data_IF_144220782712
#
_entry.id   IF_144220782712
#
_cell.length_a   1.000
_cell.length_b   1.000
_cell.length_c   1.000
_cell.angle_alpha   90.00
_cell.angle_beta   90.00
_cell.angle_gamma   90.00
#
_symmetry.space_group_name_H-M   'P 1'
#
loop_
_entity.id
_entity.type
_entity.pdbx_description
1 polymer ?
#
# COMPACT_ATOMS: atom_id res chain seq x y z
N UNK A 1 -9.20 21.40 -10.40
CA UNK A 1 -9.33 20.44 -9.61
C UNK A 1 -10.08 19.36 -9.32
N UNK A 2 -10.58 18.14 -9.62
CA UNK A 2 -11.36 17.22 -9.93
C UNK A 2 -11.30 16.23 -8.89
N UNK A 3 -12.01 17.00 -7.55
CA UNK A 3 -11.85 16.19 -6.56
C UNK A 3 -12.81 14.52 -6.53
N UNK A 4 -12.22 13.16 -6.48
CA UNK A 4 -12.20 12.30 -6.92
C UNK A 4 -13.44 11.77 -5.58
N UNK A 5 -14.75 11.44 -5.94
CA UNK A 5 -15.66 11.22 -4.79
C UNK A 5 -15.68 9.83 -4.59
N UNK A 6 -15.41 9.27 -3.30
CA UNK A 6 -15.93 7.64 -2.59
C UNK A 6 -16.21 6.77 -3.56
N UNK A 7 -17.54 7.46 -4.14
CA UNK A 7 -18.51 6.73 -4.79
C UNK A 7 -18.69 6.12 -6.10
N UNK A 8 -17.60 7.17 -7.04
CA UNK A 8 -17.41 6.82 -8.30
C UNK A 8 -17.01 5.09 -7.88
N UNK A 9 -18.32 4.30 -8.88
CA UNK A 9 -18.24 2.65 -8.97
C UNK A 9 -17.20 2.04 -9.99
N UNK A 10 -15.52 2.81 -10.12
CA UNK A 10 -14.98 2.09 -10.45
C UNK A 10 -14.84 1.16 -11.24
N UNK A 11 -15.29 0.49 -12.18
CA UNK A 11 -14.87 -1.40 -13.00
C UNK A 11 -13.46 -1.61 -12.68
N UNK A 12 -12.10 -0.77 -12.68
CA UNK A 12 -11.08 -1.06 -13.45
C UNK A 12 -9.86 -0.07 -13.29
N UNK A 13 -8.49 -0.34 -13.31
CA UNK A 13 -7.81 0.59 -13.98
C UNK A 13 -7.39 0.17 -15.22
N UNK A 14 -7.61 1.22 -16.22
CA UNK A 14 -7.26 0.80 -17.53
C UNK A 14 -6.03 1.62 -17.91
N UNK A 15 -5.31 0.35 -19.06
CA UNK A 15 -4.15 0.79 -19.36
C UNK A 15 -4.38 1.15 -20.92
N UNK A 16 -4.39 2.16 -21.76
CA UNK A 16 -4.13 2.53 -23.09
C UNK A 16 -3.10 3.10 -23.73
N UNK A 17 -2.76 3.35 -24.79
CA UNK A 17 -2.15 3.81 -25.85
C UNK A 17 -2.48 5.66 -25.56
N UNK A 18 -1.73 6.42 -25.15
CA UNK A 18 -2.30 7.67 -25.22
C UNK A 18 -1.99 8.79 -26.74
N UNK A 19 -0.67 8.18 -27.50
CA UNK A 19 -0.53 8.87 -28.75
C UNK A 19 -0.17 7.58 -29.96
N UNK A 20 -1.33 8.23 -30.76
CA UNK A 20 -0.63 6.84 -31.80
C UNK A 20 0.35 6.87 -32.72
N UNK A 21 0.36 8.19 -33.25
CA UNK A 21 1.20 8.83 -34.53
C UNK A 21 2.67 9.25 -34.19
N UNK A 22 3.42 9.14 -33.27
CA UNK A 22 4.34 9.46 -32.97
C UNK A 22 5.61 7.64 -32.56
N UNK A 23 6.70 8.16 -32.76
CA UNK A 23 7.66 7.27 -32.42
C UNK A 23 8.15 6.93 -31.06
N UNK A 24 7.35 7.35 -30.31
CA UNK A 24 7.67 7.20 -28.48
C UNK A 24 6.03 7.22 -28.37
N UNK A 25 6.00 5.61 -28.10
CA UNK A 25 4.49 5.04 -27.42
C UNK A 25 4.54 5.05 -25.83
N UNK A 26 3.40 6.58 -25.81
CA UNK A 26 3.42 6.73 -24.00
C UNK A 26 2.34 6.28 -23.86
N UNK A 27 1.97 5.79 -22.73
CA UNK A 27 0.72 5.19 -22.04
C UNK A 27 0.30 5.90 -20.84
N UNK A 28 -1.34 5.55 -21.26
CA UNK A 28 -1.92 5.83 -19.81
C UNK A 28 -2.30 5.19 -19.23
N UNK A 29 -2.73 5.47 -17.86
CA UNK A 29 -3.32 4.71 -16.77
C UNK A 29 -4.96 5.85 -16.28
N UNK A 30 -5.85 5.10 -16.48
CA UNK A 30 -6.97 5.32 -16.01
C UNK A 30 -8.02 4.92 -15.27
N UNK A 31 -8.56 5.32 -14.53
CA UNK A 31 -9.97 4.82 -13.59
C UNK A 31 -10.85 5.02 -14.77
N UNK A 32 -11.24 3.78 -14.81
CA UNK A 32 -13.28 3.54 -15.68
C UNK A 32 -13.88 3.03 -15.16
N UNK A 33 -15.06 3.60 -15.28
CA UNK A 33 -16.20 3.18 -14.81
C UNK A 33 -16.78 2.58 -15.64
N UNK A 34 -18.03 1.84 -14.88
CA UNK A 34 -18.56 1.17 -15.58
C UNK A 34 -19.94 1.41 -16.65
N UNK A 35 -20.08 2.67 -16.34
CA UNK A 35 -20.64 3.61 -17.49
C UNK A 35 -20.05 4.57 -18.67
N UNK A 36 -18.71 3.99 -18.62
CA UNK A 36 -17.85 4.86 -19.67
C UNK A 36 -17.30 5.92 -19.15
N UNK A 37 -17.52 6.49 -18.28
CA UNK A 37 -16.64 7.38 -17.44
C UNK A 37 -14.77 7.05 -17.28
N UNK A 38 -14.30 8.15 -17.92
CA UNK A 38 -12.85 7.88 -17.55
C UNK A 38 -11.92 9.17 -16.79
N UNK A 39 -10.91 8.70 -16.06
CA UNK A 39 -10.21 9.91 -16.25
C UNK A 39 -8.90 9.06 -15.78
N UNK A 40 -7.93 9.64 -16.61
CA UNK A 40 -6.22 9.18 -16.74
C UNK A 40 -5.71 9.77 -15.14
N UNK A 41 -4.74 9.27 -14.33
CA UNK A 41 -4.31 9.08 -13.02
C UNK A 41 -2.72 9.16 -13.70
N UNK A 42 -2.45 8.68 -14.44
CA UNK A 42 -0.95 8.62 -14.62
C UNK A 42 -0.68 7.98 -15.99
N UNK A 43 0.99 8.79 -16.57
CA UNK A 43 1.34 8.40 -17.48
C UNK A 43 2.19 7.75 -17.55
N UNK A 44 2.85 6.94 -18.07
CA UNK A 44 4.04 6.10 -18.38
C UNK A 44 5.04 5.70 -19.98
N UNK A 45 6.35 5.94 -19.91
CA UNK A 45 6.47 5.67 -20.71
C UNK A 45 5.82 3.79 -20.37
N UNK A 46 7.00 3.12 -22.18
CA UNK A 46 6.79 1.65 -22.68
C UNK A 46 7.60 0.97 -21.24
N UNK A 47 8.16 1.22 -20.92
CA UNK A 47 9.18 0.44 -19.82
C UNK A 47 8.64 0.19 -18.68
N UNK A 48 8.12 1.41 -18.20
CA UNK A 48 6.98 1.47 -17.00
C UNK A 48 5.81 1.25 -16.83
N UNK A 49 5.33 1.06 -18.11
CA UNK A 49 3.68 1.34 -18.07
C UNK A 49 2.91 0.38 -17.47
N UNK A 50 3.56 -1.19 -17.55
CA UNK A 50 3.09 -2.59 -16.87
C UNK A 50 3.27 -2.65 -15.08
N UNK A 51 4.71 -1.93 -15.35
CA UNK A 51 4.65 -2.17 -13.95
C UNK A 51 3.79 -1.34 -12.98
N UNK A 52 3.56 0.01 -13.31
CA UNK A 52 3.20 0.83 -12.77
C UNK A 52 1.30 0.67 -12.88
N UNK A 53 1.32 -0.15 -13.42
CA UNK A 53 -0.22 -0.55 -13.86
C UNK A 53 -0.47 -1.61 -12.43
N UNK A 54 0.06 -2.85 -12.97
CA UNK A 54 0.02 -3.77 -11.52
C UNK A 54 0.19 -3.05 -10.43
N UNK A 55 0.86 -2.34 -10.20
CA UNK A 55 0.86 -1.51 -8.68
C UNK A 55 0.26 -0.60 -8.12
N UNK A 56 -1.20 -0.24 -9.08
CA UNK A 56 -2.22 0.80 -8.99
C UNK A 56 -3.32 -0.25 -9.02
N UNK A 57 -2.98 -1.66 -9.18
CA UNK A 57 -4.14 -2.67 -8.92
C UNK A 57 -3.92 -3.21 -7.90
N UNK A 58 -2.70 -3.48 -7.64
CA UNK A 58 -2.28 -4.15 -6.41
C UNK A 58 -2.78 -3.10 -5.07
N UNK A 59 -2.34 -2.40 -4.84
CA UNK A 59 -2.63 -0.94 -4.06
C UNK A 59 -4.02 -0.51 -4.26
N UNK A 60 -4.57 -0.27 -5.27
CA UNK A 60 -6.24 -0.45 -5.21
C UNK A 60 -7.04 -1.17 -5.28
N UNK A 61 -6.95 -2.42 -5.10
CA UNK A 61 -7.31 -3.83 -5.13
C UNK A 61 -8.49 -3.75 -6.57
N UNK A 62 -8.59 -2.93 -7.37
CA UNK A 62 -9.16 -2.49 -8.50
C UNK A 62 -8.40 -3.84 -9.32
N UNK A 63 -9.67 -4.37 -10.79
CA UNK A 63 -9.24 -4.91 -11.50
C UNK A 63 -8.36 -4.45 -12.90
N UNK A 64 -7.46 -5.08 -12.98
CA UNK A 64 -6.61 -4.66 -14.39
C UNK A 64 -7.32 -4.91 -15.77
N UNK A 65 -7.53 -3.70 -16.25
CA UNK A 65 -7.88 -3.39 -18.08
C UNK A 65 -7.02 -2.82 -18.76
N UNK A 66 -7.54 -3.56 -19.85
CA UNK A 66 -6.67 -2.90 -21.14
C UNK A 66 -7.99 -1.99 -21.92
N UNK A 67 -7.31 -0.98 -22.51
CA UNK A 67 -8.73 -0.42 -23.38
C UNK A 67 -8.00 0.24 -24.78
N UNK A 68 -8.43 -0.64 -25.68
CA UNK A 68 -7.68 -0.42 -27.20
C UNK A 68 -8.15 0.98 -27.66
N UNK A 69 -7.55 1.29 -29.01
CA UNK A 69 -7.43 2.66 -29.62
C UNK A 69 -8.99 2.63 -29.69
N UNK A 70 -9.70 1.42 -30.28
CA UNK A 70 -11.20 1.88 -30.75
C UNK A 70 -12.16 1.59 -29.51
N UNK A 71 -11.70 2.11 -28.25
CA UNK A 71 -12.10 2.57 -26.73
C UNK A 71 -12.54 0.97 -26.24
N UNK A 72 -12.33 -0.29 -26.74
CA UNK A 72 -12.77 -1.20 -26.31
C UNK A 72 -12.25 -1.73 -25.27
N UNK A 73 -12.82 -2.07 -23.91
CA UNK A 73 -11.94 -2.30 -22.62
C UNK A 73 -12.72 -3.27 -22.23
N UNK A 74 -11.10 -4.65 -22.33
CA UNK A 74 -11.50 -6.41 -22.17
C UNK A 74 -10.32 -6.21 -20.37
N UNK A 75 -10.53 -7.14 -20.13
CA UNK A 75 -9.54 -8.04 -19.06
C UNK A 75 -8.56 -8.86 -19.46
N UNK A 76 -7.30 -8.20 -19.41
CA UNK A 76 -7.00 -9.16 -19.70
C UNK A 76 -5.93 -10.47 -19.30
N UNK A 77 -6.74 -10.70 -17.70
CA UNK A 77 -6.77 -12.28 -17.12
C UNK A 77 -8.37 -12.29 -16.92
N UNK A 78 -8.64 -13.86 -16.41
CA UNK A 78 -9.82 -14.05 -16.30
C UNK A 78 -9.61 -13.40 -14.43
N UNK A 79 -10.87 -12.72 -14.39
CA UNK A 79 -11.02 -12.35 -12.59
C UNK A 79 -11.79 -13.13 -11.92
N UNK A 80 -11.60 -13.27 -10.88
CA UNK A 80 -12.93 -14.02 -10.08
C UNK A 80 -13.54 -13.05 -9.81
N UNK A 81 -13.66 -11.57 -9.77
CA UNK A 81 -14.62 -10.72 -9.10
C UNK A 81 -14.12 -10.11 -8.00
N UNK A 82 -14.74 -9.30 -7.23
CA UNK A 82 -14.90 -8.57 -6.31
C UNK A 82 -14.85 -9.85 -5.37
N UNK A 83 -13.89 -10.17 -4.40
CA UNK A 83 -14.23 -10.97 -3.00
C UNK A 83 -14.41 -10.37 -1.93
N UNK A 84 -15.53 -10.12 -1.49
CA UNK A 84 -15.84 -9.68 -0.11
C UNK A 84 -15.14 -10.12 1.35
N UNK A 85 -14.43 -9.79 1.56
CA UNK A 85 -13.75 -9.89 2.68
C UNK A 85 -14.24 -9.20 4.04
N UNK A 86 -14.79 -9.84 4.44
CA UNK A 86 -15.27 -9.66 5.89
C UNK A 86 -13.92 -8.98 6.59
N UNK A 87 -14.64 -8.66 8.01
CA UNK A 87 -14.25 -7.98 9.02
C UNK A 87 -12.57 -8.83 8.84
N UNK A 88 -11.88 -7.86 8.94
CA UNK A 88 -10.59 -8.52 9.18
C UNK A 88 -10.05 -8.80 10.39
N UNK A 89 -10.16 -9.82 10.60
CA UNK A 89 -10.01 -10.37 12.89
C UNK A 89 -8.54 -10.84 12.85
N UNK A 90 -8.45 -9.85 14.24
CA UNK A 90 -7.20 -10.12 14.04
C UNK A 90 -6.59 -11.15 15.10
N UNK A 91 -5.52 -12.29 14.69
CA UNK A 91 -5.99 -13.74 15.09
C UNK A 91 -5.17 -13.76 16.33
N UNK A 92 -4.43 -12.96 16.69
CA UNK A 92 -3.60 -12.66 17.89
C UNK A 92 -3.90 -11.46 18.39
N UNK A 93 -4.17 -11.17 19.53
CA UNK A 93 -5.04 -9.84 20.44
C UNK A 93 -3.59 -8.75 20.17
N UNK A 94 -2.13 -9.13 20.33
CA UNK A 94 -1.18 -7.99 20.02
C UNK A 94 -0.12 -8.38 18.90
N UNK A 95 -0.65 -9.07 17.74
CA UNK A 95 0.03 -9.30 16.49
C UNK A 95 1.12 -8.40 15.97
N UNK A 96 0.02 -7.08 16.24
CA UNK A 96 0.97 -5.53 15.38
C UNK A 96 1.99 -4.94 16.43
N UNK A 97 2.53 -6.02 17.14
CA UNK A 97 3.92 -5.57 18.13
C UNK A 97 4.23 -6.09 18.01
N UNK A 98 4.44 -7.44 17.34
CA UNK A 98 6.05 -8.56 17.03
C UNK A 98 7.26 -7.67 16.77
N UNK A 99 7.03 -6.94 16.23
CA UNK A 99 8.43 -5.99 15.66
C UNK A 99 8.80 -5.35 17.08
N UNK A 100 8.05 -5.25 18.16
CA UNK A 100 8.57 -4.05 19.52
C UNK A 100 9.07 -5.29 20.25
N UNK A 101 9.62 -4.37 21.28
CA UNK A 101 10.27 -5.07 22.57
C UNK A 101 9.45 -5.25 23.47
N UNK A 102 9.31 -6.56 23.63
CA UNK A 102 8.19 -7.10 25.13
C UNK A 102 8.36 -6.17 25.95
N UNK A 103 7.25 -6.26 26.80
CA UNK A 103 7.03 -4.83 27.60
C UNK A 103 7.73 -5.47 28.71
N UNK A 104 8.04 -6.85 29.11
CA UNK A 104 8.61 -6.87 30.11
C UNK A 104 9.92 -6.91 30.32
N UNK A 105 10.79 -6.52 29.20
CA UNK A 105 12.16 -6.26 28.91
C UNK A 105 12.06 -4.69 28.77
N UNK A 106 11.27 -3.72 28.79
CA UNK A 106 11.16 -2.54 29.28
C UNK A 106 10.97 -2.47 30.49
N UNK A 107 10.67 -3.10 31.03
CA UNK A 107 10.21 -3.01 32.81
C UNK A 107 11.92 -2.42 33.53
N UNK A 108 12.50 -1.29 33.56
CA UNK A 108 13.65 -0.48 34.35
C UNK A 108 12.97 -0.70 36.10
N UNK A 109 13.94 -1.63 36.50
CA UNK A 109 13.72 -1.82 38.49
C UNK A 109 14.36 -0.60 38.66
N UNK A 110 14.06 0.27 39.85
CA UNK A 110 14.36 0.67 40.49
C UNK A 110 15.60 0.23 40.99
N UNK A 111 17.40 1.05 40.89
CA UNK A 111 18.01 -0.09 41.80
C UNK A 111 17.81 0.08 43.56
N UNK A 112 18.31 -0.87 43.57
CA UNK A 112 18.27 -1.02 45.44
C UNK A 112 19.60 -0.72 45.50
N UNK A 113 19.75 0.34 46.51
CA UNK A 113 20.52 0.98 47.50
C UNK A 113 20.58 -0.02 47.96
N UNK A 114 22.25 -0.34 48.53
CA UNK A 114 22.58 -1.43 49.44
C UNK A 114 22.41 -0.58 50.99
N UNK A 115 21.86 -1.81 51.96
CA UNK A 115 21.71 -1.34 52.88
C UNK A 115 22.91 -0.39 54.14
N UNK A 116 24.32 -0.85 53.27
CA UNK A 116 25.13 -0.42 53.99
C UNK A 116 25.92 -0.18 53.13
N UNK A 117 26.75 1.42 53.47
CA UNK A 117 27.46 2.18 52.19
C UNK A 117 28.39 1.17 51.74
N UNK A 118 28.77 1.49 50.13
CA UNK A 118 29.41 0.82 49.74
C UNK A 118 30.71 1.19 50.19
N UNK A 119 31.80 0.00 50.84
CA UNK A 119 33.18 0.23 50.96
C UNK A 119 33.92 -0.43 49.96
N UNK A 120 34.69 0.85 49.19
CA UNK A 120 35.66 0.29 48.10
C UNK A 120 37.55 0.56 48.73
N UNK A 121 38.23 -0.16 49.11
CA UNK A 121 39.69 -0.14 49.22
C UNK A 121 39.61 0.32 50.84
N UNK A 122 38.59 0.28 51.68
CA UNK A 122 38.63 0.94 52.79
C UNK A 122 38.20 2.32 53.01
N UNK A 123 37.97 2.57 52.42
CA UNK A 123 37.30 3.83 51.86
C UNK A 123 35.56 4.19 51.09
N UNK A 124 34.79 4.99 52.17
CA UNK A 124 33.25 4.86 52.10
C UNK A 124 33.23 5.66 50.55
N UNK A 125 32.13 5.02 49.39
CA UNK A 125 31.96 5.27 48.39
C UNK A 125 30.62 6.40 48.82
N UNK A 126 31.10 7.61 48.46
CA UNK A 126 30.22 9.03 48.93
C UNK A 126 29.58 9.05 46.70
N UNK A 127 28.32 9.41 46.77
CA UNK A 127 28.06 9.77 45.60
C UNK A 127 28.62 11.38 45.20
#
# INVERSE_FOLDING_TARGET
MRILRASAAWRGVALRLANQTGDDQRFELALTAGDGRSVVVANADQDDAVALWRDFGRVSGLPLLLETVDGTVSEPFPQLGRVMLGPTRIRRRYAMLNGRRPRFLTRRKPGRLPELPVMVSGDRLTD
#
